data_IF_436774448415
#
_entry.id   IF_436774448415
#
_cell.length_a   1.000
_cell.length_b   1.000
_cell.length_c   1.000
_cell.angle_alpha   90.00
_cell.angle_beta   90.00
_cell.angle_gamma   90.00
#
_symmetry.space_group_name_H-M   'P 1'
#
loop_
_entity.id
_entity.type
_entity.pdbx_description
1 polymer ?
#
# COMPACT_ATOMS: atom_id res chain seq x y z
N UNK A 1 -6.12 -14.39 -20.70
CA UNK A 1 -5.91 -12.87 -21.37
C UNK A 1 -4.84 -12.45 -21.22
N UNK A 2 -4.23 -12.32 -21.79
CA UNK A 2 -2.77 -11.48 -22.19
C UNK A 2 -2.37 -10.27 -21.15
N UNK A 3 -2.26 -10.26 -20.03
CA UNK A 3 -2.41 -9.03 -18.99
C UNK A 3 -0.78 -8.32 -19.10
N UNK A 4 -0.89 -7.01 -19.72
CA UNK A 4 0.23 -5.85 -19.58
C UNK A 4 1.14 -5.76 -18.52
N UNK A 5 2.42 -6.26 -18.71
CA UNK A 5 3.25 -5.20 -17.65
C UNK A 5 3.03 -4.16 -17.21
N UNK A 6 3.27 -3.70 -15.86
CA UNK A 6 3.07 -2.24 -15.59
C UNK A 6 4.69 -1.84 -15.31
N UNK A 7 5.23 -0.41 -16.01
CA UNK A 7 6.32 -0.12 -15.48
C UNK A 7 5.91 1.25 -15.12
N UNK A 8 6.35 2.36 -13.91
CA UNK A 8 6.88 3.13 -13.57
C UNK A 8 8.44 3.95 -13.95
N UNK A 9 8.41 5.03 -15.42
CA UNK A 9 9.24 5.51 -16.15
C UNK A 9 9.90 6.33 -15.58
N UNK A 10 11.52 6.94 -15.11
CA UNK A 10 11.73 8.21 -15.48
C UNK A 10 11.76 9.04 -14.15
N UNK A 11 11.61 8.59 -13.12
CA UNK A 11 11.94 8.71 -12.10
C UNK A 11 13.08 8.30 -10.85
N UNK A 12 13.15 8.61 -9.40
CA UNK A 12 14.03 7.86 -9.11
C UNK A 12 13.70 6.81 -7.81
N UNK A 13 13.89 5.73 -8.20
CA UNK A 13 13.72 4.65 -7.35
C UNK A 13 14.65 4.31 -6.26
N UNK A 14 13.89 4.88 -4.99
CA UNK A 14 14.87 4.39 -3.82
C UNK A 14 14.81 2.94 -3.75
N UNK A 15 16.44 2.39 -3.10
CA UNK A 15 16.27 0.88 -2.23
C UNK A 15 16.95 0.80 -1.42
N UNK A 16 16.80 -0.44 -0.38
CA UNK A 16 17.87 -0.69 0.60
C UNK A 16 19.38 -0.44 0.13
N UNK A 17 19.65 -0.25 -1.02
CA UNK A 17 20.68 -0.48 -1.55
C UNK A 17 21.36 0.88 -2.17
N UNK A 18 20.57 1.40 -3.03
CA UNK A 18 21.02 2.34 -3.62
C UNK A 18 19.71 3.29 -4.39
N UNK A 19 20.36 4.36 -4.71
CA UNK A 19 19.77 5.14 -5.25
C UNK A 19 19.57 4.91 -7.12
N UNK A 20 18.58 4.72 -7.65
CA UNK A 20 18.41 4.68 -9.46
C UNK A 20 17.85 6.01 -9.69
N UNK A 21 18.46 6.97 -10.06
CA UNK A 21 18.14 7.91 -10.98
C UNK A 21 17.69 7.46 -12.26
N UNK A 22 16.70 8.13 -13.31
CA UNK A 22 16.20 7.69 -13.85
C UNK A 22 15.78 6.35 -14.41
N UNK A 23 15.14 5.61 -13.52
CA UNK A 23 14.72 4.14 -13.36
C UNK A 23 13.47 3.64 -13.96
N UNK A 24 13.09 2.35 -13.83
CA UNK A 24 12.15 1.58 -14.74
C UNK A 24 11.76 0.71 -13.35
N UNK A 25 11.02 0.74 -12.62
CA UNK A 25 10.32 -0.27 -11.59
C UNK A 25 9.02 -0.70 -12.46
N UNK A 26 9.15 -2.36 -12.57
CA UNK A 26 8.24 -2.96 -12.90
C UNK A 26 7.39 -4.15 -12.42
N UNK A 27 6.22 -3.49 -12.67
CA UNK A 27 5.53 -4.74 -12.26
C UNK A 27 4.57 -6.17 -12.89
N UNK A 28 4.78 -7.37 -12.62
CA UNK A 28 4.07 -8.36 -13.52
C UNK A 28 2.93 -9.00 -12.16
N UNK A 29 1.65 -8.36 -12.75
CA UNK A 29 0.58 -8.55 -11.86
C UNK A 29 1.06 -8.33 -10.36
N UNK A 30 1.09 -8.83 -9.32
CA UNK A 30 1.47 -8.76 -7.68
C UNK A 30 3.02 -8.74 -7.28
N UNK A 31 3.74 -8.81 -8.14
CA UNK A 31 5.07 -9.36 -8.54
C UNK A 31 6.10 -8.18 -8.78
N UNK A 32 6.83 -7.60 -8.37
CA UNK A 32 8.10 -6.70 -8.76
C UNK A 32 8.63 -7.37 -9.64
N UNK A 33 8.67 -7.48 -11.00
CA UNK A 33 9.73 -7.67 -12.14
C UNK A 33 10.74 -7.77 -12.47
N UNK A 34 11.20 -6.00 -12.35
CA UNK A 34 12.57 -5.02 -12.32
C UNK A 34 12.56 -4.23 -11.64
N UNK A 35 13.46 -3.73 -11.03
CA UNK A 35 13.76 -2.27 -10.48
C UNK A 35 15.19 -2.10 -11.09
N UNK A 36 15.58 -1.17 -12.29
CA UNK A 36 17.08 -0.65 -12.18
C UNK A 36 17.00 0.54 -13.19
N UNK A 37 18.03 0.66 -13.72
CA UNK A 37 18.00 1.85 -14.80
C UNK A 37 16.81 1.68 -15.75
N UNK A 38 16.86 2.44 -16.09
CA UNK A 38 15.81 2.42 -17.50
C UNK A 38 15.98 2.42 -18.72
N UNK A 39 17.33 2.64 -19.24
CA UNK A 39 17.56 2.26 -20.50
C UNK A 39 18.09 1.02 -20.47
N UNK A 40 18.33 -0.23 -19.20
CA UNK A 40 18.34 -1.54 -19.42
C UNK A 40 17.13 -2.36 -19.76
N UNK A 41 15.99 -1.64 -19.52
CA UNK A 41 14.79 -2.69 -19.49
C UNK A 41 14.11 -1.87 -20.85
N UNK A 42 13.68 -2.57 -21.92
CA UNK A 42 13.51 -2.88 -22.95
C UNK A 42 11.69 -2.39 -23.11
N UNK A 43 10.98 -1.25 -23.35
CA UNK A 43 9.56 -1.01 -23.48
C UNK A 43 9.60 -1.31 -24.56
N UNK A 44 7.99 -2.60 -24.76
CA UNK A 44 7.51 -2.86 -26.13
C UNK A 44 5.92 -2.57 -25.48
N UNK A 45 5.15 -3.37 -26.46
CA UNK A 45 3.88 -3.18 -26.38
C UNK A 45 2.75 -3.65 -25.56
N UNK A 46 3.74 -5.07 -25.36
CA UNK A 46 3.02 -5.49 -23.88
C UNK A 46 3.40 -5.10 -22.24
N UNK A 47 4.17 -3.95 -22.21
CA UNK A 47 4.36 -3.02 -21.21
C UNK A 47 3.65 -1.47 -21.27
N UNK A 48 2.55 -1.76 -20.30
CA UNK A 48 2.23 0.04 -20.17
C UNK A 48 3.27 0.86 -19.33
N UNK A 49 2.94 1.92 -19.33
CA UNK A 49 3.81 2.85 -18.91
C UNK A 49 3.32 3.95 -18.26
N UNK A 50 3.91 4.21 -17.04
CA UNK A 50 3.17 5.33 -16.73
C UNK A 50 4.86 6.38 -15.62
N UNK A 51 4.61 7.52 -16.66
CA UNK A 51 5.86 8.43 -16.56
C UNK A 51 5.65 8.68 -14.89
N UNK A 52 6.62 8.98 -14.13
CA UNK A 52 6.86 9.04 -12.73
C UNK A 52 8.42 10.16 -12.58
N UNK A 53 8.68 10.67 -13.51
CA UNK A 53 9.37 12.07 -13.95
C UNK A 53 10.00 13.27 -12.92
N UNK A 54 11.09 13.06 -12.24
CA UNK A 54 10.94 14.34 -10.98
C UNK A 54 10.24 13.73 -10.00
N UNK A 55 9.82 12.38 -9.89
CA UNK A 55 9.23 12.05 -8.74
C UNK A 55 9.86 10.60 -7.85
N UNK A 56 9.53 10.59 -6.91
CA UNK A 56 10.13 9.24 -6.21
C UNK A 56 9.58 8.76 -6.68
N UNK A 57 10.20 7.01 -6.44
CA UNK A 57 9.17 5.43 -5.93
C UNK A 57 10.05 4.52 -5.31
N UNK A 58 9.68 4.29 -3.80
CA UNK A 58 9.95 3.44 -2.90
C UNK A 58 9.28 2.64 -2.51
N UNK A 59 9.57 1.40 -1.79
CA UNK A 59 8.89 0.60 -0.79
C UNK A 59 7.98 1.04 -0.29
N UNK A 60 6.65 1.02 0.28
CA UNK A 60 5.25 1.22 0.55
C UNK A 60 5.95 1.28 2.02
N UNK A 61 5.67 2.28 2.76
CA UNK A 61 6.05 2.46 4.68
C UNK A 61 5.35 0.93 5.47
N UNK A 62 5.96 0.60 6.06
CA UNK A 62 5.04 -0.24 7.08
C UNK A 62 5.48 0.67 8.91
N UNK A 63 4.22 1.00 8.90
CA UNK A 63 4.28 1.24 10.35
C UNK A 63 3.57 0.38 11.52
N UNK A 64 4.39 -0.09 12.49
CA UNK A 64 4.62 -1.02 13.39
C UNK A 64 4.13 -0.09 14.55
N UNK A 65 3.44 0.88 14.74
CA UNK A 65 2.71 1.54 15.96
C UNK A 65 2.24 2.64 16.03
N UNK A 66 0.64 2.65 15.70
CA UNK A 66 -0.37 2.54 14.89
C UNK A 66 -1.85 2.70 15.76
N UNK A 67 -2.51 3.69 16.47
CA UNK A 67 -3.43 3.35 17.03
C UNK A 67 -4.64 4.10 16.33
N UNK A 68 -4.90 5.11 15.49
CA UNK A 68 -5.77 5.27 14.74
C UNK A 68 -5.39 6.29 13.74
N UNK A 69 -6.37 6.79 13.12
CA UNK A 69 -6.60 7.74 12.11
C UNK A 69 -7.97 8.22 11.00
N UNK A 70 -7.65 9.77 10.90
CA UNK A 70 -8.99 9.94 10.18
C UNK A 70 -9.98 10.42 10.90
N UNK A 71 -9.43 10.48 12.75
CA UNK A 71 -10.77 10.25 13.31
C UNK A 71 -11.65 9.38 13.90
N UNK A 72 -11.16 7.92 13.52
CA UNK A 72 -11.02 6.39 13.59
C UNK A 72 -10.21 5.99 14.51
N UNK A 73 -10.55 5.17 15.50
CA UNK A 73 -9.56 4.76 16.39
C UNK A 73 -9.64 3.11 16.09
N UNK A 74 -8.34 2.21 16.25
CA UNK A 74 -8.68 0.88 15.97
C UNK A 74 -9.46 0.61 17.08
N UNK A 75 -9.81 0.70 18.56
CA UNK A 75 -10.27 0.29 19.47
C UNK A 75 -11.53 0.32 19.25
N UNK A 76 -12.39 1.24 18.20
CA UNK A 76 -13.39 1.18 17.92
C UNK A 76 -14.23 -0.09 17.59
N UNK A 77 -13.13 -1.04 17.18
CA UNK A 77 -13.63 -2.17 16.58
C UNK A 77 -14.24 -2.96 15.61
N UNK A 78 -15.21 -1.47 14.76
CA UNK A 78 -15.51 -1.80 13.19
C UNK A 78 -14.53 -1.74 12.21
N UNK A 79 -15.55 -2.82 10.93
CA UNK A 79 -15.03 -2.63 9.86
C UNK A 79 -14.53 -1.24 9.14
N UNK A 80 -15.98 0.02 9.08
CA UNK A 80 -15.48 1.46 8.59
C UNK A 80 -14.26 2.04 9.24
N UNK A 81 -14.06 1.83 10.44
CA UNK A 81 -13.07 2.58 11.42
C UNK A 81 -11.65 1.90 10.37
N UNK A 82 -11.77 0.34 10.75
CA UNK A 82 -10.28 -0.25 10.05
C UNK A 82 -10.27 0.02 8.40
N UNK A 83 -10.79 0.41 7.74
CA UNK A 83 -11.01 1.03 6.79
C UNK A 83 -10.96 2.51 6.71
N UNK A 84 -11.59 3.29 7.37
CA UNK A 84 -10.84 5.08 6.86
C UNK A 84 -9.48 4.92 7.92
N UNK A 85 -8.90 4.28 8.72
CA UNK A 85 -7.72 4.43 9.07
C UNK A 85 -6.63 3.86 7.80
N UNK A 86 -7.25 2.35 7.42
CA UNK A 86 -6.17 2.42 6.27
C UNK A 86 -5.89 2.77 5.03
N UNK A 87 -7.19 3.69 4.90
CA UNK A 87 -7.56 4.45 3.70
C UNK A 87 -6.63 5.69 3.85
N UNK A 88 -6.72 6.69 4.83
CA UNK A 88 -5.99 7.67 5.80
C UNK A 88 -4.36 7.50 5.56
N UNK A 89 -3.84 6.55 6.06
CA UNK A 89 -2.31 5.86 5.94
C UNK A 89 -1.92 5.72 4.73
N UNK A 90 -2.36 4.83 3.80
CA UNK A 90 -2.28 4.60 2.63
C UNK A 90 -2.04 6.29 1.85
N UNK A 91 -2.90 7.23 2.09
CA UNK A 91 -2.26 8.38 1.72
C UNK A 91 -0.84 9.01 1.70
N UNK A 92 -0.75 8.76 2.92
CA UNK A 92 1.20 8.80 3.15
C UNK A 92 1.77 8.12 2.58
N UNK A 93 1.35 7.24 1.88
CA UNK A 93 2.85 6.00 1.16
C UNK A 93 2.81 4.46 2.07
N UNK A 94 1.67 4.58 3.49
CA UNK A 94 1.84 3.40 4.21
C UNK A 94 0.68 2.06 3.67
N UNK A 95 1.71 1.14 3.39
CA UNK A 95 1.42 -0.08 3.16
C UNK A 95 1.08 -1.50 3.57
N UNK A 96 1.44 -1.11 4.85
CA UNK A 96 1.43 -2.59 5.78
C UNK A 96 1.48 -1.59 6.87
N UNK A 97 0.50 -2.12 8.33
CA UNK A 97 0.57 -1.36 9.30
C UNK A 97 0.31 -2.68 10.53
N UNK A 98 0.74 -2.39 11.87
CA UNK A 98 0.50 -3.01 12.85
C UNK A 98 -0.55 -2.14 13.92
N UNK A 99 -1.91 -2.93 13.65
CA UNK A 99 -2.75 -1.79 14.54
C UNK A 99 -2.51 -1.91 15.85
N UNK A 100 -2.16 -1.03 16.62
CA UNK A 100 -1.84 -1.12 18.10
C UNK A 100 -3.16 -0.83 19.18
N UNK A 101 -3.33 -1.25 20.00
CA UNK A 101 -4.22 -1.17 21.16
C UNK A 101 -3.72 -0.71 21.91
N UNK A 102 -4.49 -0.04 23.01
CA UNK A 102 -3.82 0.94 24.10
C UNK A 102 -4.63 0.06 25.16
N UNK A 103 -4.56 0.05 26.70
CA UNK A 103 -4.83 -0.28 27.73
C UNK A 103 -6.07 0.90 28.36
N UNK A 104 -7.08 0.60 28.62
CA UNK A 104 -8.72 1.23 28.41
C UNK A 104 -9.36 0.07 29.39
N UNK A 105 -9.99 1.12 30.43
CA UNK A 105 -11.09 0.55 31.39
C UNK A 105 -12.58 -0.15 30.47
N UNK A 106 -12.35 -1.33 31.61
CA UNK A 106 -13.78 -2.28 30.86
C UNK A 106 -15.22 -1.86 31.09
N UNK A 107 -15.21 -0.25 32.01
CA UNK A 107 -16.58 0.46 31.51
C UNK A 107 -16.59 1.30 30.30
N UNK A 108 -15.63 1.77 29.20
CA UNK A 108 -16.00 2.69 28.89
C UNK A 108 -16.98 2.22 27.35
N UNK A 109 -17.12 0.68 27.90
CA UNK A 109 -18.36 0.03 27.10
C UNK A 109 -18.07 -0.08 24.97
N UNK A 110 -16.55 0.68 25.02
CA UNK A 110 -15.90 0.02 23.69
C UNK A 110 -15.57 -1.36 23.27
N UNK A 111 -14.87 -2.29 24.42
CA UNK A 111 -14.88 -2.95 24.27
C UNK A 111 -15.83 -4.38 24.58
N UNK A 112 -16.95 -4.77 23.73
CA UNK A 112 -17.48 -6.04 23.93
C UNK A 112 -16.78 -7.26 23.73
N UNK A 113 -16.12 -8.13 24.41
CA UNK A 113 -14.98 -9.25 24.24
C UNK A 113 -16.67 -10.22 23.90
N UNK A 114 -16.71 -10.52 22.51
CA UNK A 114 -17.70 -11.29 22.11
C UNK A 114 -16.42 -12.44 21.86
N UNK A 115 -16.98 -13.85 22.06
CA UNK A 115 -15.91 -15.00 22.07
C UNK A 115 -15.88 -15.08 20.69
N UNK A 116 -14.47 -15.10 19.85
CA UNK A 116 -13.76 -15.23 18.63
C UNK A 116 -14.51 -16.42 17.74
N UNK A 117 -15.75 -16.06 17.23
CA UNK A 117 -16.47 -16.65 16.00
C UNK A 117 -15.91 -17.21 14.82
N UNK A 118 -14.56 -17.21 14.63
CA UNK A 118 -13.76 -17.21 12.94
C UNK A 118 -14.24 -15.88 12.41
N UNK A 119 -12.99 -15.87 11.77
CA UNK A 119 -12.85 -14.86 10.44
C UNK A 119 -13.61 -15.54 9.10
N UNK A 120 -14.65 -15.12 8.68
CA UNK A 120 -15.12 -14.60 7.36
C UNK A 120 -13.82 -13.78 6.55
N UNK A 121 -13.44 -14.50 5.73
CA UNK A 121 -12.72 -14.17 4.69
C UNK A 121 -13.05 -12.90 3.90
N UNK A 122 -12.66 -11.44 3.91
CA UNK A 122 -14.20 -10.34 3.25
C UNK A 122 -13.81 -10.22 2.06
N UNK A 123 -13.12 -11.24 0.95
CA UNK A 123 -13.06 -10.88 -0.43
C UNK A 123 -12.23 -9.68 -1.17
N UNK A 124 -11.53 -9.64 -0.48
CA UNK A 124 -10.60 -7.86 -1.15
C UNK A 124 -9.49 -8.53 -1.55
N UNK A 125 -8.76 -8.52 -2.84
CA UNK A 125 -7.91 -9.21 -3.27
C UNK A 125 -6.95 -7.75 -3.75
N UNK A 126 -5.16 -8.21 -3.45
CA UNK A 126 -4.55 -7.39 -3.65
C UNK A 126 -4.42 -6.20 -4.68
N UNK A 127 -4.94 -7.18 -5.72
CA UNK A 127 -5.19 -6.24 -6.96
C UNK A 127 -6.28 -4.97 -6.87
N UNK A 128 -7.35 -5.35 -5.75
CA UNK A 128 -8.10 -4.15 -5.27
C UNK A 128 -7.77 -3.34 -4.46
N UNK A 129 -6.62 -3.09 -3.88
CA UNK A 129 -5.55 -2.11 -3.15
C UNK A 129 -4.76 -2.09 -3.61
N UNK A 130 -4.47 -2.10 -4.80
CA UNK A 130 -3.30 -1.64 -5.44
C UNK A 130 -3.65 -0.49 -7.08
N UNK A 131 -4.61 -0.98 -7.45
CA UNK A 131 -6.20 -0.07 -8.35
C UNK A 131 -6.46 1.48 -7.44
N UNK A 132 -6.42 1.58 -6.34
CA UNK A 132 -6.45 2.77 -5.72
C UNK A 132 -5.92 3.24 -5.35
N UNK A 133 -4.41 2.54 -4.66
CA UNK A 133 -3.31 3.51 -4.79
C UNK A 133 -2.57 4.15 -5.96
N UNK A 134 -2.95 3.73 -7.51
CA UNK A 134 -2.67 4.55 -8.70
C UNK A 134 -3.60 6.03 -8.83
N UNK A 135 -4.58 5.60 -7.94
CA UNK A 135 -5.43 7.06 -8.01
C UNK A 135 -5.37 8.08 -6.98
N UNK A 136 -4.46 7.69 -5.92
CA UNK A 136 -4.76 8.56 -4.50
C UNK A 136 -2.87 9.03 -4.52
N UNK A 137 -1.47 8.55 -4.74
CA UNK A 137 -0.68 8.67 -5.05
C UNK A 137 0.27 8.47 -6.01
N UNK A 138 0.53 10.30 -6.90
CA UNK A 138 1.53 10.33 -7.69
C UNK A 138 1.63 11.56 -7.37
N UNK A 139 2.69 11.90 -6.02
CA UNK A 139 3.28 12.80 -5.94
C UNK A 139 4.64 13.04 -6.73
#
# INVERSE_FOLDING_TARGET
MNTKKLAFVGGTAITPFEEIVNSAVVFDQDQIAYVGPRQRFPINERVETVSIQGKFITPGFIDIHIHGGAGSDFMDATRQDFETICRYHAQGGTTGLLATTATDCRASGKFKCTPWKGHKSWGLTLRDLIFRWLNAVAI
#
